data_IF_428650590201
#
_entry.id   IF_428650590201
#
_cell.length_a   1.000
_cell.length_b   1.000
_cell.length_c   1.000
_cell.angle_alpha   90.00
_cell.angle_beta   90.00
_cell.angle_gamma   90.00
#
_symmetry.space_group_name_H-M   'P 1'
#
loop_
_entity.id
_entity.type
_entity.pdbx_description
1 polymer ?
#
# COMPACT_ATOMS: atom_id res chain seq x y z
N UNK A 1 43.57 -14.11 -26.51
CA UNK A 1 42.05 -13.25 -25.49
C UNK A 1 40.60 -14.08 -25.93
N UNK A 2 40.00 -13.84 -24.73
CA UNK A 2 38.80 -14.35 -24.28
C UNK A 2 38.72 -15.22 -23.23
N UNK A 3 38.90 -15.45 -22.11
CA UNK A 3 38.01 -15.79 -20.39
C UNK A 3 38.32 -14.29 -19.97
N UNK A 4 36.65 -14.52 -19.52
CA UNK A 4 36.12 -12.89 -18.66
C UNK A 4 36.91 -13.46 -17.11
N UNK A 5 38.05 -12.97 -16.87
CA UNK A 5 38.62 -12.67 -15.10
C UNK A 5 37.53 -12.13 -14.37
N UNK A 6 36.17 -12.33 -14.29
CA UNK A 6 35.37 -12.34 -13.26
C UNK A 6 33.99 -12.82 -13.12
N UNK A 7 34.08 -13.61 -11.56
CA UNK A 7 32.67 -13.87 -11.84
C UNK A 7 31.71 -13.15 -11.89
N UNK A 8 30.53 -13.04 -12.77
CA UNK A 8 29.34 -12.16 -12.43
C UNK A 8 28.40 -12.34 -11.14
N UNK A 9 28.51 -11.28 -10.65
CA UNK A 9 27.97 -11.84 -8.80
C UNK A 9 26.58 -12.55 -8.81
N UNK A 10 26.29 -12.44 -9.53
CA UNK A 10 24.46 -13.25 -9.71
C UNK A 10 23.89 -13.80 -10.94
N UNK A 11 23.97 -14.97 -11.26
CA UNK A 11 22.49 -15.37 -12.43
C UNK A 11 21.30 -14.80 -11.28
N UNK A 12 20.39 -14.16 -11.45
CA UNK A 12 18.56 -14.21 -11.57
C UNK A 12 18.43 -14.92 -12.53
N UNK A 13 17.54 -16.13 -11.69
CA UNK A 13 17.07 -17.33 -12.53
C UNK A 13 15.90 -16.35 -13.43
N UNK A 14 15.25 -16.89 -14.46
CA UNK A 14 14.18 -16.29 -15.14
C UNK A 14 13.17 -15.86 -14.69
N UNK A 15 12.82 -15.99 -13.30
CA UNK A 15 11.70 -15.39 -12.26
C UNK A 15 12.51 -14.97 -11.05
N UNK A 16 12.75 -13.77 -10.82
CA UNK A 16 12.80 -12.89 -9.93
C UNK A 16 11.34 -13.17 -8.91
N UNK A 17 11.61 -14.31 -7.81
CA UNK A 17 10.74 -14.11 -6.91
C UNK A 17 10.58 -13.36 -5.49
N UNK A 18 9.54 -12.47 -5.70
CA UNK A 18 9.47 -11.07 -4.85
C UNK A 18 9.05 -11.96 -3.64
N UNK A 19 10.05 -11.63 -2.86
CA UNK A 19 10.46 -11.36 -1.17
C UNK A 19 8.97 -10.90 -0.93
N UNK A 20 8.09 -10.69 -1.10
CA UNK A 20 6.40 -9.94 -0.37
C UNK A 20 6.14 -11.22 0.10
N UNK A 21 5.65 -11.10 1.53
CA UNK A 21 4.55 -11.60 2.11
C UNK A 21 3.34 -12.36 1.01
N UNK A 22 2.57 -13.46 1.25
CA UNK A 22 1.55 -13.51 0.76
C UNK A 22 0.27 -13.13 1.06
N UNK A 23 0.17 -12.15 2.25
CA UNK A 23 -0.73 -11.35 2.67
C UNK A 23 -0.36 -10.12 2.04
N UNK A 24 0.63 -9.51 1.66
CA UNK A 24 1.25 -8.10 0.38
C UNK A 24 0.38 -8.28 -0.60
N UNK A 25 0.94 -9.40 -0.90
CA UNK A 25 0.93 -10.43 -2.48
C UNK A 25 -0.99 -10.18 -2.52
N UNK A 26 -1.68 -10.58 -1.16
CA UNK A 26 -3.18 -10.48 -1.54
C UNK A 26 -3.55 -8.84 -1.44
N UNK A 27 -3.53 -7.89 -0.55
CA UNK A 27 -3.38 -7.17 -0.81
C UNK A 27 -3.41 -5.83 -2.01
N UNK A 28 -1.92 -6.37 -3.02
CA UNK A 28 -1.50 -5.55 -3.96
C UNK A 28 -2.33 -6.37 -5.11
N UNK A 29 -2.92 -7.51 -4.95
CA UNK A 29 -3.24 -8.38 -5.90
C UNK A 29 -5.16 -8.23 -5.81
N UNK A 30 -5.57 -6.97 -5.04
CA UNK A 30 -7.39 -7.23 -5.34
C UNK A 30 -7.46 -6.88 -6.22
N UNK A 31 -8.67 -6.99 -6.50
CA UNK A 31 -9.43 -7.76 -7.83
C UNK A 31 -9.87 -6.39 -7.97
N UNK A 32 -10.73 -5.54 -7.23
CA UNK A 32 -10.85 -3.80 -7.69
C UNK A 32 -9.71 -3.11 -8.06
N UNK A 33 -8.58 -3.12 -6.85
CA UNK A 33 -7.28 -2.44 -7.93
C UNK A 33 -6.91 -2.41 -8.86
N UNK A 34 -7.00 -3.80 -9.54
CA UNK A 34 -6.04 -4.50 -10.82
C UNK A 34 -7.76 -3.82 -11.53
N UNK A 35 -8.74 -4.13 -11.75
CA UNK A 35 -9.96 -3.35 -12.61
C UNK A 35 -10.08 -2.44 -12.84
N UNK A 36 -9.78 -1.57 -11.50
CA UNK A 36 -10.08 0.06 -11.53
C UNK A 36 -8.22 0.10 -12.40
N UNK A 37 -7.17 -0.91 -13.11
CA UNK A 37 -6.21 -0.49 -13.57
C UNK A 37 -5.20 1.08 -12.97
N UNK A 38 -5.29 0.43 -11.59
CA UNK A 38 -4.96 1.49 -10.45
C UNK A 38 -3.02 1.72 -10.47
N UNK A 39 -2.27 2.34 -10.38
CA UNK A 39 -0.55 2.13 -10.68
C UNK A 39 -0.14 1.58 -9.05
N UNK A 40 1.10 1.76 -9.21
CA UNK A 40 1.83 0.99 -8.41
C UNK A 40 1.96 1.48 -7.09
N UNK A 41 1.99 3.05 -7.19
CA UNK A 41 1.75 4.05 -5.70
C UNK A 41 0.55 4.04 -4.92
N UNK A 42 -0.33 4.21 -5.95
CA UNK A 42 -2.53 3.85 -5.30
C UNK A 42 -2.11 2.45 -4.68
N UNK A 43 -1.47 1.38 -5.10
CA UNK A 43 -2.12 0.07 -4.52
C UNK A 43 -0.73 -0.23 -3.16
N UNK A 44 0.20 0.73 -3.15
CA UNK A 44 1.11 1.48 -2.19
C UNK A 44 0.53 1.25 -1.27
N UNK A 45 -0.21 2.56 -1.28
CA UNK A 45 -1.10 3.30 -0.61
C UNK A 45 -2.08 2.10 0.27
N UNK A 46 -2.47 1.22 -0.72
CA UNK A 46 -3.47 0.09 -0.26
C UNK A 46 -3.26 -0.90 0.77
N UNK A 47 -1.71 -0.89 0.46
CA UNK A 47 -0.84 -2.00 1.30
C UNK A 47 -0.85 -1.58 2.39
N UNK A 48 -0.36 -0.03 2.57
CA UNK A 48 -0.20 0.57 3.71
C UNK A 48 -1.14 0.73 4.17
N UNK A 49 -2.12 1.20 3.75
CA UNK A 49 -3.60 1.53 4.54
C UNK A 49 -4.22 -0.03 5.73
N UNK A 50 -3.71 -0.73 4.88
CA UNK A 50 -4.21 -2.28 5.34
C UNK A 50 -3.19 -2.52 6.17
N UNK A 51 -1.90 -2.40 6.36
CA UNK A 51 -1.28 -2.54 7.14
C UNK A 51 -1.47 -1.32 8.60
N UNK A 52 -1.91 -0.77 8.32
CA UNK A 52 -1.97 0.09 9.41
C UNK A 52 -3.60 0.74 9.83
N UNK A 53 -4.29 -0.42 10.00
CA UNK A 53 -5.71 -0.69 10.56
C UNK A 53 -5.97 -1.08 11.40
N UNK A 54 -6.60 -0.43 12.37
CA UNK A 54 -7.44 -1.00 13.60
C UNK A 54 -8.71 -2.27 13.26
N UNK A 55 -8.73 -3.00 14.41
CA UNK A 55 -10.02 -4.19 13.84
C UNK A 55 -11.10 -3.18 13.58
N UNK A 56 -11.93 -2.53 13.86
CA UNK A 56 -12.99 -1.93 13.34
C UNK A 56 -12.54 -0.99 11.86
N UNK A 57 -11.81 -1.12 11.32
CA UNK A 57 -11.03 -0.95 9.95
C UNK A 57 -11.03 0.62 9.92
N UNK A 58 -10.71 1.91 10.93
CA UNK A 58 -10.09 2.89 11.18
C UNK A 58 -8.86 2.38 11.25
N UNK A 59 -8.15 3.56 10.14
CA UNK A 59 -6.79 3.79 9.98
C UNK A 59 -6.00 4.27 11.43
N UNK A 60 -4.72 3.87 11.03
CA UNK A 60 -4.09 4.27 12.58
C UNK A 60 -3.87 3.65 13.77
N UNK A 61 -3.20 3.42 14.55
CA UNK A 61 -3.50 2.97 16.15
C UNK A 61 -4.78 3.70 16.96
N UNK A 62 -5.16 3.08 17.66
CA UNK A 62 -6.00 3.68 18.87
C UNK A 62 -5.79 5.43 19.37
N UNK A 63 -4.58 5.47 19.75
CA UNK A 63 -3.69 6.78 20.12
C UNK A 63 -3.51 7.32 18.78
N UNK A 64 -3.39 7.35 17.56
CA UNK A 64 -3.16 7.77 16.75
C UNK A 64 -4.42 8.04 16.26
N UNK A 65 -4.96 9.89 15.54
CA UNK A 65 -5.68 10.18 15.02
C UNK A 65 -5.80 10.13 13.52
N UNK A 66 -5.47 8.96 13.15
CA UNK A 66 -5.26 8.56 11.63
C UNK A 66 -3.73 8.47 11.60
N UNK A 67 -3.30 8.34 10.62
CA UNK A 67 -1.88 8.03 9.96
C UNK A 67 -1.00 9.20 9.38
N UNK A 68 -0.10 9.65 9.63
CA UNK A 68 1.01 10.52 9.86
C UNK A 68 1.45 10.60 8.22
N UNK A 69 0.66 11.64 7.62
CA UNK A 69 0.60 12.30 6.14
C UNK A 69 2.25 11.23 5.38
N UNK A 70 3.36 12.27 6.24
CA UNK A 70 4.89 12.28 5.51
C UNK A 70 5.15 10.89 5.51
N UNK A 71 5.00 10.05 6.66
CA UNK A 71 5.61 8.75 6.93
C UNK A 71 4.28 8.02 5.46
N UNK A 72 3.08 8.39 5.52
CA UNK A 72 2.32 7.58 4.47
C UNK A 72 3.03 7.63 3.20
N UNK A 73 3.84 9.35 2.30
CA UNK A 73 4.07 9.90 0.97
C UNK A 73 5.21 8.91 1.16
N UNK A 74 6.09 8.74 2.36
CA UNK A 74 7.80 8.74 2.31
C UNK A 74 7.61 6.94 1.47
N UNK A 75 6.31 5.90 2.64
CA UNK A 75 6.37 4.74 2.29
C UNK A 75 5.76 4.51 0.43
N UNK A 76 4.97 5.38 0.02
CA UNK A 76 4.60 5.15 -1.08
C UNK A 76 5.14 6.22 -2.28
N UNK A 77 6.48 6.47 -1.69
CA UNK A 77 7.00 7.52 -2.64
C UNK A 77 6.57 8.08 -3.16
N UNK A 78 5.69 9.34 -2.99
CA UNK A 78 4.91 9.87 -3.41
C UNK A 78 5.12 11.41 -2.74
N UNK A 79 4.71 12.51 -2.56
CA UNK A 79 4.72 14.02 -2.14
C UNK A 79 3.40 14.34 -1.38
N UNK A 80 3.71 14.74 0.00
CA UNK A 80 2.27 14.34 1.04
C UNK A 80 1.27 15.01 0.18
N UNK A 81 1.14 16.13 -0.80
CA UNK A 81 0.23 16.65 -0.92
C UNK A 81 -0.52 15.52 -2.43
N UNK A 82 -0.13 14.56 -2.34
CA UNK A 82 -0.79 13.92 -3.58
C UNK A 82 -1.31 12.52 -3.01
N UNK A 83 -0.96 12.24 -1.25
CA UNK A 83 -2.08 11.22 -0.96
C UNK A 83 -3.32 11.57 -0.80
N UNK A 84 -4.06 12.62 -1.04
CA UNK A 84 -4.99 12.94 -1.14
C UNK A 84 -6.00 12.40 -2.58
N UNK A 85 -5.28 12.82 -3.22
CA UNK A 85 -5.57 12.28 -4.73
C UNK A 85 -5.35 10.61 -4.85
N UNK A 86 -4.23 9.92 -4.28
CA UNK A 86 -4.30 8.74 -4.08
C UNK A 86 -5.67 8.08 -3.97
N UNK A 87 -5.55 8.61 -2.09
CA UNK A 87 -6.72 8.66 -1.31
C UNK A 87 -8.16 8.31 -2.05
N UNK A 88 -8.98 9.36 -2.59
CA UNK A 88 -9.70 8.85 -3.60
C UNK A 88 -9.81 8.41 -4.66
N UNK A 89 -8.90 7.83 -5.45
CA UNK A 89 -8.87 7.05 -5.91
C UNK A 89 -9.20 5.16 -5.42
N UNK A 90 -8.82 5.06 -3.91
CA UNK A 90 -8.85 3.89 -3.49
C UNK A 90 -10.53 3.72 -2.99
N UNK A 91 -11.20 5.09 -2.22
CA UNK A 91 -12.41 5.33 -2.19
C UNK A 91 -13.21 4.65 -3.54
N UNK A 92 -12.65 5.12 -4.72
CA UNK A 92 -13.06 4.95 -6.07
C UNK A 92 -13.19 3.79 -6.71
N UNK A 93 -12.19 3.03 -5.47
CA UNK A 93 -12.16 1.38 -5.76
C UNK A 93 -12.86 0.87 -4.95
N UNK A 94 -13.68 1.20 -3.82
CA UNK A 94 -14.10 0.07 -3.12
C UNK A 94 -13.06 -0.13 -2.01
N UNK A 95 -12.12 0.44 -1.73
CA UNK A 95 -10.82 0.05 -0.98
C UNK A 95 -10.55 0.68 0.80
N UNK A 96 -11.05 1.72 0.52
CA UNK A 96 -11.67 2.59 1.46
C UNK A 96 -13.19 3.53 1.19
N UNK A 97 -13.71 3.12 2.61
CA UNK A 97 -14.94 3.85 2.57
C UNK A 97 -15.11 5.32 2.65
N UNK A 98 -14.00 5.91 3.21
CA UNK A 98 -14.42 7.20 3.61
C UNK A 98 -12.39 7.33 3.70
N UNK A 99 -12.02 8.84 3.42
CA UNK A 99 -10.68 9.08 3.66
C UNK A 99 -10.47 10.60 3.42
N UNK A 100 -9.89 11.06 4.49
CA UNK A 100 -9.72 12.59 4.69
C UNK A 100 -8.03 13.22 5.15
N UNK A 101 -7.43 13.87 4.60
CA UNK A 101 -6.47 14.51 4.56
C UNK A 101 -6.22 15.91 5.38
N UNK A 102 -6.69 15.98 7.23
CA UNK A 102 -6.97 17.06 7.73
C UNK A 102 -5.33 16.85 8.62
N UNK A 103 -5.22 18.53 8.85
CA UNK A 103 -4.35 18.37 10.14
C UNK A 103 -3.15 17.03 10.06
N UNK A 104 -2.62 17.33 8.87
CA UNK A 104 -1.44 16.54 8.46
C UNK A 104 -1.74 14.85 8.72
N UNK A 105 -2.83 14.45 8.88
CA UNK A 105 -3.28 13.11 8.96
C UNK A 105 -4.21 12.37 8.11
N UNK A 106 -3.84 11.48 7.82
CA UNK A 106 -4.71 10.22 6.64
C UNK A 106 -5.27 9.74 7.64
N UNK A 107 -6.95 9.79 7.84
CA UNK A 107 -7.67 9.25 8.23
C UNK A 107 -8.59 8.72 7.80
N UNK A 108 -9.32 7.62 7.79
CA UNK A 108 -10.15 7.25 6.61
C UNK A 108 -10.84 5.64 7.27
N UNK A 109 -11.65 4.70 6.66
CA UNK A 109 -11.85 3.33 7.01
C UNK A 109 -11.48 2.79 5.71
N UNK A 110 -11.19 1.14 6.18
CA UNK A 110 -11.25 0.12 5.40
C UNK A 110 -12.70 -0.15 4.58
N UNK A 111 -13.31 -0.89 3.29
CA UNK A 111 -14.04 -0.86 3.21
C UNK A 111 -14.58 -2.25 3.90
N UNK A 112 -15.47 -2.96 4.17
CA UNK A 112 -16.15 -4.00 5.15
C UNK A 112 -15.36 -5.24 3.64
N UNK A 113 -15.58 -4.94 2.74
CA UNK A 113 -15.00 -6.29 1.70
C UNK A 113 -13.84 -6.51 2.18
N UNK A 114 -12.87 -4.98 2.26
CA UNK A 114 -11.32 -5.72 2.73
C UNK A 114 -10.48 -5.43 3.99
N UNK A 115 -11.65 -5.59 5.07
CA UNK A 115 -11.52 -5.80 6.49
C UNK A 115 -10.66 -6.29 6.80
N UNK A 116 -10.89 -8.07 6.41
CA UNK A 116 -10.38 -9.19 6.34
C UNK A 116 -8.51 -8.98 6.14
N UNK A 117 -8.41 -8.00 5.13
CA UNK A 117 -7.00 -7.76 4.77
C UNK A 117 -6.28 -6.83 5.84
N UNK A 118 -7.21 -6.05 6.79
CA UNK A 118 -6.37 -5.34 7.38
C UNK A 118 -4.73 -6.35 8.52
N UNK A 119 -3.39 -5.89 8.32
CA UNK A 119 -3.05 -6.72 9.50
C UNK A 119 -3.52 -6.14 11.17
N UNK A 120 -4.09 -6.61 11.65
CA UNK A 120 -4.65 -6.14 13.15
C UNK A 120 -3.35 -5.70 13.77
N UNK A 121 -3.49 -4.21 13.76
CA UNK A 121 -2.00 -3.75 14.87
C UNK A 121 -2.76 -3.83 16.53
#
# INVERSE_FOLDING_TARGET
>A
ALLPEQPRPFPFGKTTRSRISGWAQKALGDRKLRKKKLGATTRLLALYTAAHTRPDGHLGHAEDDGLDLDQTAAFCALPPGQVAEHAELLIAADWLSEADTTAHRLHGRLAERVRPLGALL
#
